data_IF_265703291072
#
_entry.id   IF_265703291072
#
_cell.length_a   1.000
_cell.length_b   1.000
_cell.length_c   1.000
_cell.angle_alpha   90.00
_cell.angle_beta   90.00
_cell.angle_gamma   90.00
#
_symmetry.space_group_name_H-M   'P 1'
#
loop_
_entity.id
_entity.type
_entity.pdbx_description
1 polymer ?
#
# COMPACT_ATOMS: atom_id res chain seq x y z
N UNK A 1 12.81 22.84 -13.95
CA UNK A 1 13.71 21.70 -13.38
C UNK A 1 12.52 20.81 -13.19
N UNK A 2 11.12 20.81 -13.23
CA UNK A 2 10.32 19.90 -13.34
C UNK A 2 9.39 19.92 -14.53
N UNK A 3 9.91 20.59 -15.41
CA UNK A 3 9.42 20.83 -17.18
C UNK A 3 10.68 20.03 -17.78
N UNK A 4 9.63 18.98 -18.43
CA UNK A 4 10.91 18.66 -19.79
C UNK A 4 10.89 19.90 -21.06
N UNK A 5 11.67 20.67 -21.10
CA UNK A 5 11.58 21.79 -22.01
C UNK A 5 11.35 21.58 -23.06
N UNK A 6 12.04 20.71 -23.60
CA UNK A 6 12.22 20.14 -25.63
C UNK A 6 10.62 19.85 -25.60
N UNK A 7 9.93 18.74 -24.97
CA UNK A 7 8.73 18.13 -24.75
C UNK A 7 7.68 18.47 -25.06
N UNK A 8 7.86 19.87 -24.03
CA UNK A 8 6.47 20.56 -23.63
C UNK A 8 6.82 21.28 -24.87
N UNK A 9 7.89 22.02 -25.22
CA UNK A 9 7.77 22.91 -26.35
C UNK A 9 7.72 22.68 -27.67
N UNK A 10 7.70 21.25 -27.66
CA UNK A 10 7.28 20.86 -29.42
C UNK A 10 5.85 20.24 -29.45
N UNK A 11 5.00 19.80 -28.53
CA UNK A 11 3.83 19.91 -28.12
C UNK A 11 3.03 20.92 -27.64
N UNK A 12 3.59 22.13 -27.27
CA UNK A 12 2.91 23.65 -27.20
C UNK A 12 2.23 23.91 -28.51
N UNK A 13 0.56 24.11 -28.24
CA UNK A 13 -0.31 24.33 -29.10
C UNK A 13 -0.63 22.99 -30.11
N UNK A 14 -0.43 22.33 -29.84
CA UNK A 14 -1.00 20.70 -30.72
C UNK A 14 -1.92 20.03 -29.91
N UNK A 15 -2.67 19.32 -30.67
CA UNK A 15 -3.97 18.37 -29.96
C UNK A 15 -3.16 17.34 -28.92
N UNK A 16 -1.64 17.13 -28.45
CA UNK A 16 -1.23 16.32 -28.15
C UNK A 16 -0.77 16.98 -26.46
N UNK A 17 -1.12 18.82 -26.75
CA UNK A 17 -0.83 19.60 -25.26
C UNK A 17 -1.93 19.01 -24.03
N UNK A 18 -3.11 18.90 -24.46
CA UNK A 18 -3.91 18.23 -23.27
C UNK A 18 -3.89 17.01 -22.58
N UNK A 19 -2.52 15.66 -23.48
CA UNK A 19 -2.37 14.88 -22.54
C UNK A 19 -1.09 15.16 -21.55
N UNK A 20 -0.78 16.66 -21.52
CA UNK A 20 0.32 17.17 -20.67
C UNK A 20 -0.62 17.73 -19.13
N UNK A 21 -2.02 18.10 -19.54
CA UNK A 21 -2.92 18.83 -18.31
C UNK A 21 -2.53 17.64 -17.13
N UNK A 22 -3.14 16.18 -17.12
CA UNK A 22 -2.49 15.60 -15.70
C UNK A 22 -1.39 15.35 -14.53
N UNK A 23 -0.66 15.90 -15.68
CA UNK A 23 1.07 15.77 -15.27
C UNK A 23 1.15 17.23 -14.98
N UNK A 24 0.90 18.05 -15.21
CA UNK A 24 1.04 19.51 -14.58
C UNK A 24 0.05 19.84 -13.09
N UNK A 25 -0.91 19.31 -13.56
CA UNK A 25 -2.30 19.41 -12.51
C UNK A 25 -1.37 18.76 -11.19
N UNK A 26 -0.90 17.21 -11.34
CA UNK A 26 0.01 16.91 -10.46
C UNK A 26 1.12 17.59 -9.99
N UNK A 27 1.90 17.80 -10.67
CA UNK A 27 3.23 18.92 -10.08
C UNK A 27 2.72 20.24 -9.51
N UNK A 28 1.82 20.36 -10.10
CA UNK A 28 1.17 22.01 -8.87
C UNK A 28 0.76 21.79 -7.74
N UNK A 29 -0.18 20.53 -7.55
CA UNK A 29 -0.77 20.04 -6.60
C UNK A 29 0.15 19.43 -5.36
N UNK A 30 1.22 18.67 -6.02
CA UNK A 30 1.75 17.58 -5.05
C UNK A 30 3.43 17.92 -5.06
N UNK A 31 4.07 18.01 -3.94
CA UNK A 31 5.41 17.79 -3.59
C UNK A 31 6.43 16.75 -3.86
N UNK A 32 7.37 16.10 -5.28
CA UNK A 32 7.64 15.35 -4.72
C UNK A 32 9.00 14.89 -4.23
N UNK A 33 9.33 13.83 -3.47
CA UNK A 33 11.05 13.62 -3.06
C UNK A 33 11.22 12.10 -2.84
N UNK A 34 12.82 11.99 -3.13
CA UNK A 34 13.38 10.88 -3.64
C UNK A 34 14.44 10.44 -2.95
N UNK A 35 14.68 8.94 -2.33
CA UNK A 35 15.46 8.87 -1.63
C UNK A 35 15.96 7.53 -2.44
N UNK A 36 17.22 6.72 -2.52
CA UNK A 36 17.71 5.66 -3.03
C UNK A 36 17.89 4.34 -2.22
N UNK A 37 17.02 3.02 -2.24
CA UNK A 37 17.25 2.09 -1.51
C UNK A 37 18.56 1.62 -1.71
N UNK A 38 19.86 1.50 -1.22
CA UNK A 38 20.79 0.85 -1.75
C UNK A 38 21.27 -0.94 -2.01
N UNK A 39 20.20 -1.07 -1.35
CA UNK A 39 19.81 -2.63 -1.87
C UNK A 39 18.64 -3.22 -1.24
N UNK A 40 18.40 -3.80 -2.02
CA UNK A 40 17.45 -4.66 -2.18
C UNK A 40 16.92 -5.58 -0.94
N UNK A 41 16.50 -4.93 0.15
CA UNK A 41 16.69 -5.75 1.63
C UNK A 41 15.04 -5.94 1.84
N UNK A 42 13.92 -6.25 0.92
CA UNK A 42 12.99 -5.84 1.20
C UNK A 42 11.89 -4.74 1.42
N UNK A 43 10.75 -4.59 1.71
CA UNK A 43 9.84 -3.59 1.88
C UNK A 43 10.07 -2.91 3.44
N UNK A 44 10.31 -3.76 4.45
CA UNK A 44 10.94 -2.85 5.91
C UNK A 44 12.31 -2.15 5.68
N UNK A 45 12.88 -2.65 4.68
CA UNK A 45 14.19 -1.92 4.16
C UNK A 45 14.04 -0.53 3.50
N UNK A 46 13.18 -0.86 2.81
CA UNK A 46 12.26 0.48 1.67
C UNK A 46 11.89 1.78 2.24
N UNK A 47 10.88 0.78 3.46
CA UNK A 47 10.08 1.86 4.40
C UNK A 47 11.75 2.67 5.46
N UNK A 48 12.00 2.32 5.74
CA UNK A 48 13.00 2.14 6.72
C UNK A 48 14.09 3.55 5.84
N UNK A 49 14.59 3.22 4.78
CA UNK A 49 15.16 4.46 3.50
C UNK A 49 14.63 5.01 3.83
N UNK A 50 13.47 5.46 3.70
CA UNK A 50 12.24 6.65 3.36
C UNK A 50 11.80 7.10 4.63
N UNK A 51 12.34 6.92 6.11
CA UNK A 51 13.09 7.63 6.99
C UNK A 51 13.29 9.37 7.19
N UNK A 52 14.28 9.26 6.32
CA UNK A 52 14.96 10.39 6.08
C UNK A 52 14.51 11.59 5.51
N UNK A 53 13.27 11.03 4.70
CA UNK A 53 11.55 12.27 4.04
C UNK A 53 10.73 12.27 4.98
N UNK A 54 10.46 11.45 5.85
CA UNK A 54 9.63 11.72 6.51
C UNK A 54 9.67 12.09 8.35
N UNK A 55 10.76 11.57 8.82
CA UNK A 55 10.90 11.99 9.96
C UNK A 55 9.88 11.39 10.75
N UNK A 56 9.55 12.40 12.02
CA UNK A 56 9.04 11.92 13.45
C UNK A 56 6.81 12.00 12.97
N UNK A 57 6.55 11.35 11.80
CA UNK A 57 5.10 11.73 11.71
C UNK A 57 4.88 10.83 10.99
N UNK A 58 3.07 10.40 11.51
CA UNK A 58 2.51 9.11 10.87
C UNK A 58 2.94 9.82 9.08
N UNK A 59 3.00 8.40 8.32
CA UNK A 59 2.72 8.51 7.55
C UNK A 59 1.54 7.23 6.23
N UNK A 60 1.81 7.35 5.08
CA UNK A 60 0.97 6.52 4.42
C UNK A 60 2.55 5.95 3.34
N UNK A 61 1.53 4.11 3.27
CA UNK A 61 2.81 3.89 2.68
C UNK A 61 1.48 2.86 1.50
N UNK A 62 1.70 2.90 -0.03
CA UNK A 62 1.22 2.69 -1.34
C UNK A 62 2.27 1.90 -2.10
N UNK A 63 1.77 0.18 -2.33
CA UNK A 63 2.77 0.03 -3.01
C UNK A 63 1.77 0.19 -4.76
N UNK A 64 2.65 0.10 -5.13
CA UNK A 64 1.74 0.74 -6.85
C UNK A 64 1.51 -0.27 -7.96
N UNK A 65 1.80 -1.67 -7.25
CA UNK A 65 1.24 -3.27 -7.81
C UNK A 65 -0.14 -3.50 -7.27
N UNK A 66 -0.13 -3.33 -5.94
CA UNK A 66 -1.69 -3.40 -5.86
C UNK A 66 -2.85 -1.98 -6.67
N UNK A 67 -3.17 -2.29 -6.94
CA UNK A 67 -4.40 -0.93 -8.03
C UNK A 67 -5.76 -1.20 -7.19
N UNK A 68 -5.77 -0.27 -6.37
CA UNK A 68 -7.18 0.03 -5.40
C UNK A 68 -8.10 0.68 -6.05
N UNK A 69 -9.45 0.28 -6.47
CA UNK A 69 -10.14 1.06 -7.07
C UNK A 69 -11.29 1.28 -5.85
N UNK A 70 -11.63 2.82 -4.65
CA UNK A 70 -12.95 2.43 -3.98
C UNK A 70 -13.86 2.59 -4.58
N UNK A 71 -14.81 2.63 -3.81
CA UNK A 71 -16.60 2.30 -4.11
C UNK A 71 -17.06 4.43 -4.18
N UNK A 72 -17.22 4.73 -2.64
CA UNK A 72 -17.29 5.86 -2.37
C UNK A 72 -16.17 6.90 -2.49
N UNK A 73 -15.30 6.09 -1.70
CA UNK A 73 -14.15 6.77 -0.80
C UNK A 73 -12.50 5.98 -1.54
N UNK A 74 -11.33 6.95 -1.81
CA UNK A 74 -10.48 6.04 -1.98
C UNK A 74 -9.52 4.73 -0.90
N UNK A 75 -9.02 3.95 -1.17
CA UNK A 75 -8.76 3.29 0.20
C UNK A 75 -7.97 3.82 1.00
N UNK A 76 -6.70 4.43 0.39
CA UNK A 76 -5.95 5.44 1.30
C UNK A 76 -7.01 6.48 2.41
N UNK A 77 -7.99 7.34 2.04
CA UNK A 77 -9.01 7.95 2.63
C UNK A 77 -9.31 7.57 3.50
N UNK A 78 -10.25 6.13 3.48
CA UNK A 78 -10.51 5.21 4.26
C UNK A 78 -9.57 4.95 5.64
N UNK A 79 -8.71 4.26 5.07
CA UNK A 79 -7.70 4.52 6.32
C UNK A 79 -6.89 5.39 7.30
N UNK A 80 -7.15 6.73 6.38
CA UNK A 80 -6.62 7.94 6.89
C UNK A 80 -7.78 8.07 8.32
N UNK A 81 -8.92 7.46 7.58
CA UNK A 81 -10.15 7.94 8.83
C UNK A 81 -10.09 7.17 9.40
N UNK A 82 -9.52 6.15 9.58
CA UNK A 82 -9.36 5.36 11.21
C UNK A 82 -8.61 5.71 11.68
N UNK A 83 -6.90 6.11 11.20
CA UNK A 83 -6.23 6.45 11.96
C UNK A 83 -6.67 7.88 12.67
N UNK A 84 -7.21 8.65 11.95
CA UNK A 84 -7.92 9.96 12.88
C UNK A 84 -8.09 9.98 14.13
N UNK A 85 -9.65 8.51 13.56
CA UNK A 85 -10.04 8.30 15.26
C UNK A 85 -9.29 7.34 16.17
N UNK A 86 -8.44 6.76 15.92
CA UNK A 86 -7.63 5.40 16.46
C UNK A 86 -6.14 6.01 16.83
N UNK A 87 -5.91 6.90 15.98
CA UNK A 87 -4.24 7.65 16.59
C UNK A 87 -2.98 6.20 16.45
N UNK A 88 -3.50 4.99 15.87
CA UNK A 88 -2.51 4.06 15.62
C UNK A 88 -2.29 3.33 14.05
N UNK A 89 -1.21 2.53 13.87
CA UNK A 89 -1.30 1.84 12.67
C UNK A 89 -2.32 1.51 11.97
N UNK A 90 -2.66 1.76 10.96
CA UNK A 90 -3.71 0.85 10.33
C UNK A 90 -3.44 0.03 8.94
N UNK A 91 -3.52 -1.06 8.48
CA UNK A 91 -3.30 -1.64 7.42
C UNK A 91 -4.69 -1.94 6.62
N UNK A 92 -4.46 -2.06 5.26
CA UNK A 92 -5.66 -2.42 4.77
C UNK A 92 -5.40 -4.45 4.33
N UNK A 93 -7.00 -4.82 4.05
CA UNK A 93 -6.58 -5.89 4.43
C UNK A 93 -7.97 -6.40 3.20
N UNK A 94 -8.40 -7.41 2.76
CA UNK A 94 -8.93 -8.53 2.09
C UNK A 94 -9.35 -9.47 1.95
N UNK A 95 -10.40 -10.11 1.85
CA UNK A 95 -10.69 -11.67 1.51
C UNK A 95 -9.88 -12.45 1.10
N UNK A 96 -9.19 -13.40 0.82
CA UNK A 96 -8.64 -13.81 -0.72
C UNK A 96 -9.04 -15.37 -0.69
N UNK A 97 -9.11 -16.02 -1.72
CA UNK A 97 -9.03 -17.14 -1.60
C UNK A 97 -8.47 -17.99 -0.91
N UNK A 98 -8.41 -19.32 -0.05
CA UNK A 98 -7.68 -19.93 0.74
C UNK A 98 -6.18 -20.68 0.24
N UNK A 99 -6.04 -20.72 -1.19
CA UNK A 99 -5.33 -21.37 -2.47
C UNK A 99 -4.12 -20.67 -2.59
N UNK A 100 -4.51 -18.81 -2.47
CA UNK A 100 -3.88 -18.31 -2.63
C UNK A 100 -2.72 -16.90 -1.45
N UNK A 101 -3.19 -17.44 -0.42
CA UNK A 101 -3.27 -17.28 1.01
C UNK A 101 -1.29 -17.15 1.34
N UNK A 102 -1.05 -17.77 0.31
CA UNK A 102 0.72 -18.10 0.52
C UNK A 102 1.38 -16.82 -0.09
N UNK A 103 0.93 -16.22 -0.74
CA UNK A 103 1.29 -15.22 -1.73
C UNK A 103 1.54 -13.80 -0.64
N UNK A 104 0.42 -13.91 0.22
CA UNK A 104 0.41 -12.39 1.37
C UNK A 104 0.50 -12.89 2.43
N UNK A 105 0.79 -11.54 2.97
CA UNK A 105 0.96 -11.75 4.92
C UNK A 105 -0.68 -11.61 5.05
N UNK A 106 -0.65 -12.05 6.21
CA UNK A 106 -1.73 -12.74 6.70
C UNK A 106 -2.23 -12.45 8.22
N UNK A 107 -3.51 -11.55 8.80
CA UNK A 107 -3.71 -11.54 10.14
C UNK A 107 -4.38 -12.35 10.83
N UNK A 108 -4.18 -12.29 11.97
CA UNK A 108 -4.72 -12.98 13.54
C UNK A 108 -5.27 -11.42 13.97
N UNK A 109 -6.98 -11.67 13.91
CA UNK A 109 -7.43 -10.35 14.70
C UNK A 109 -8.72 -10.69 15.45
N UNK A 110 -9.11 -9.54 16.11
CA UNK A 110 -10.39 -9.62 16.37
C UNK A 110 -11.22 -8.86 15.69
N UNK A 111 -12.39 -8.41 15.46
CA UNK A 111 -13.78 -7.59 14.63
C UNK A 111 -13.69 -6.65 15.83
N UNK A 112 -13.95 -5.80 16.11
CA UNK A 112 -14.03 -4.47 16.73
C UNK A 112 -15.32 -4.00 16.57
N UNK A 113 -15.33 -3.03 15.27
CA UNK A 113 -16.73 -2.63 14.44
C UNK A 113 -16.32 -3.67 13.31
N UNK A 114 -17.66 -3.56 12.16
CA UNK A 114 -18.10 -4.02 11.17
C UNK A 114 -17.05 -3.29 10.12
N UNK A 115 -16.39 -4.57 9.80
CA UNK A 115 -14.81 -4.70 8.69
C UNK A 115 -13.66 -3.76 9.19
N UNK A 116 -13.56 -3.75 10.80
CA UNK A 116 -12.58 -3.10 11.50
C UNK A 116 -11.78 -3.70 12.90
N UNK A 117 -10.89 -4.89 12.77
CA UNK A 117 -10.14 -5.41 13.50
C UNK A 117 -8.63 -5.12 14.18
N UNK A 118 -8.82 -5.44 15.16
CA UNK A 118 -7.78 -5.37 16.32
C UNK A 118 -6.61 -6.40 15.91
N UNK A 119 -5.30 -6.21 15.67
CA UNK A 119 -4.53 -7.45 15.14
C UNK A 119 -3.78 -8.19 16.21
N UNK A 120 -4.01 -9.57 16.68
CA UNK A 120 -3.30 -10.21 17.74
C UNK A 120 -2.34 -10.34 16.85
N UNK A 121 -1.87 -10.85 15.81
CA UNK A 121 -0.79 -11.56 15.41
C UNK A 121 -0.69 -11.68 13.51
N UNK A 122 0.10 -11.32 13.01
CA UNK A 122 0.44 -11.16 11.57
C UNK A 122 1.76 -12.68 11.16
N UNK A 123 1.60 -13.19 10.08
CA UNK A 123 2.25 -14.02 9.75
C UNK A 123 2.66 -13.87 8.00
N UNK A 124 3.61 -13.76 7.70
CA UNK A 124 4.17 -13.68 6.37
C UNK A 124 4.22 -14.99 5.16
N UNK A 125 3.08 -14.89 3.94
CA UNK A 125 3.20 -16.25 3.48
C UNK A 125 2.89 -17.13 4.16
N UNK A 126 1.92 -17.38 4.71
CA UNK A 126 2.11 -18.60 5.56
C UNK A 126 1.87 -19.96 4.51
N UNK A 127 2.19 -21.21 4.26
CA UNK A 127 1.47 -22.48 4.13
C UNK A 127 -0.22 -22.06 3.83
N UNK A 128 -0.97 -22.80 2.97
CA UNK A 128 -2.22 -23.06 3.03
C UNK A 128 -2.99 -23.30 4.47
N UNK A 129 -2.50 -24.72 4.78
CA UNK A 129 -2.33 -25.27 5.75
C UNK A 129 -1.73 -24.83 7.08
N UNK A 130 -0.85 -23.80 7.00
CA UNK A 130 -0.72 -22.96 8.08
C UNK A 130 -1.26 -21.69 8.25
N UNK A 131 -2.55 -21.56 6.83
CA UNK A 131 -2.94 -20.36 7.61
C UNK A 131 -3.74 -20.06 8.68
N UNK A 132 -3.58 -18.81 9.24
CA UNK A 132 -4.38 -18.96 10.84
C UNK A 132 -6.12 -18.35 10.18
N UNK A 133 -5.95 -17.67 9.30
CA UNK A 133 -7.23 -16.65 8.79
C UNK A 133 -6.84 -16.75 7.05
N UNK A 134 -8.19 -16.14 6.02
CA UNK A 134 -7.73 -15.82 4.83
C UNK A 134 -7.85 -14.41 4.83
N UNK A 135 -7.68 -13.55 5.39
CA UNK A 135 -7.56 -11.67 5.71
C UNK A 135 -6.17 -11.57 5.43
N UNK A 136 -5.59 -11.36 3.53
CA UNK A 136 -4.93 -10.85 3.42
C UNK A 136 -4.88 -9.01 3.77
N UNK A 137 -3.09 -8.83 3.99
CA UNK A 137 -2.68 -7.54 3.48
C UNK A 137 -2.32 -7.21 2.37
N UNK A 138 -2.74 -6.00 2.36
CA UNK A 138 -2.90 -5.29 0.92
C UNK A 138 -2.02 -4.22 1.49
N UNK A 139 -1.24 -3.95 0.12
CA UNK A 139 -0.41 -2.41 0.09
C UNK A 139 -0.90 -1.41 0.29
N UNK A 140 -1.46 -1.15 1.53
CA UNK A 140 -2.23 0.17 1.48
C UNK A 140 -2.07 0.17 3.49
N UNK A 141 -1.11 1.47 3.71
CA UNK A 141 -0.36 1.52 5.16
C UNK A 141 -0.85 2.68 5.25
N UNK A 142 -0.98 2.96 6.38
CA UNK A 142 -0.83 4.34 7.19
C UNK A 142 -0.13 3.58 8.94
N UNK A 143 0.77 4.58 9.17
CA UNK A 143 1.92 3.59 9.92
C UNK A 143 2.27 4.92 11.25
N UNK A 144 2.43 4.23 11.86
CA UNK A 144 3.00 5.78 13.48
C UNK A 144 4.66 5.90 13.21
N UNK A 145 5.36 6.83 13.33
CA UNK A 145 6.78 6.53 13.32
C UNK A 145 7.67 5.74 14.07
N UNK A 146 7.03 5.41 15.29
CA UNK A 146 7.62 4.03 16.10
C UNK A 146 8.27 2.88 15.66
N UNK A 147 7.17 2.49 13.87
CA UNK A 147 7.64 1.98 13.32
C UNK A 147 8.82 1.45 12.63
N UNK A 148 9.48 2.96 12.64
CA UNK A 148 10.88 3.00 11.90
C UNK A 148 11.92 2.03 13.37
N UNK A 149 11.60 2.29 14.05
CA UNK A 149 12.21 1.76 15.76
C UNK A 149 12.45 0.50 15.08
N UNK A 150 11.22 -0.28 15.13
CA UNK A 150 10.86 -1.23 15.41
C UNK A 150 11.46 -2.36 14.17
N UNK A 151 11.53 -1.62 12.92
CA UNK A 151 12.03 -1.96 11.61
C UNK A 151 13.52 -2.05 11.65
N UNK A 152 14.36 -1.27 12.73
CA UNK A 152 15.41 -1.13 12.73
C UNK A 152 16.06 -2.39 13.68
N UNK A 153 14.86 -2.96 14.38
CA UNK A 153 15.35 -4.19 15.32
C UNK A 153 15.04 -5.63 14.63
N UNK A 154 13.85 -5.20 13.65
CA UNK A 154 13.47 -6.35 12.86
C UNK A 154 14.26 -7.06 12.08
N UNK A 155 14.95 -8.74 12.28
CA UNK A 155 15.66 -8.89 11.71
C UNK A 155 15.33 -9.92 10.42
N UNK A 156 16.24 -10.05 9.65
CA UNK A 156 15.82 -10.67 8.15
C UNK A 156 14.92 -11.99 8.35
N UNK A 157 13.58 -11.96 7.78
CA UNK A 157 12.81 -13.24 8.01
C UNK A 157 12.69 -14.24 6.37
N UNK A 158 11.52 -13.96 5.76
CA UNK A 158 11.35 -14.58 4.79
C UNK A 158 12.34 -14.04 3.48
N UNK A 159 13.04 -15.13 2.93
CA UNK A 159 14.06 -14.99 1.88
C UNK A 159 15.12 -13.91 1.99
N UNK A 160 15.70 -13.75 3.49
CA UNK A 160 16.25 -12.76 3.54
C UNK A 160 16.32 -10.90 3.84
N UNK A 161 14.91 -10.92 3.79
CA UNK A 161 14.40 -9.64 3.38
C UNK A 161 13.82 -8.90 5.22
N UNK A 162 13.83 -7.72 5.03
CA UNK A 162 12.88 -7.00 5.89
C UNK A 162 11.57 -7.28 5.86
N UNK A 163 10.82 -7.89 6.70
CA UNK A 163 9.94 -8.14 6.53
C UNK A 163 9.21 -7.07 7.17
N UNK A 164 8.26 -6.23 6.41
CA UNK A 164 6.61 -5.45 7.65
C UNK A 164 5.99 -5.86 8.06
N UNK A 165 5.51 -7.29 7.94
CA UNK A 165 4.74 -7.94 8.38
C UNK A 165 5.34 -8.35 9.86
N UNK A 166 6.61 -8.80 9.92
CA UNK A 166 6.71 -8.95 11.66
C UNK A 166 7.26 -7.97 11.98
N UNK A 167 7.86 -6.67 11.51
CA UNK A 167 7.82 -5.32 11.97
C UNK A 167 6.42 -4.79 13.03
N UNK A 168 5.16 -4.84 12.25
CA UNK A 168 3.67 -4.32 12.48
C UNK A 168 3.30 -5.89 13.20
N UNK A 169 3.76 -7.15 13.48
CA UNK A 169 3.26 -8.09 14.50
C UNK A 169 3.83 -7.72 15.60
N UNK A 170 5.50 -7.30 15.83
CA UNK A 170 5.67 -6.38 16.79
C UNK A 170 5.37 -5.27 17.48
N UNK A 171 4.62 -4.56 16.28
CA UNK A 171 4.15 -3.07 16.43
C UNK A 171 2.85 -3.49 17.44
N UNK A 172 2.36 -4.51 17.13
CA UNK A 172 0.94 -4.82 17.52
C UNK A 172 0.61 -5.38 19.04
N UNK A 173 1.97 -6.03 19.07
CA UNK A 173 2.27 -6.58 20.66
C UNK A 173 2.81 -5.67 21.47
N UNK A 174 3.12 -4.74 20.91
CA UNK A 174 3.89 -3.53 21.54
C UNK A 174 2.91 -2.60 22.12
N UNK A 175 1.69 -2.76 21.48
CA UNK A 175 0.68 -1.14 21.15
C UNK A 175 -0.55 -1.80 20.94
N UNK A 176 -0.78 -0.76 19.47
CA UNK A 176 -2.19 -1.30 18.54
C UNK A 176 -2.12 -1.33 16.82
N UNK A 177 -2.50 -1.94 16.51
CA UNK A 177 -2.45 -2.09 15.02
C UNK A 177 -3.77 -2.32 14.97
N UNK A 178 -4.25 -1.81 13.53
CA UNK A 178 -5.89 -2.00 13.28
C UNK A 178 -5.63 -2.38 11.71
N UNK A 179 -7.05 -3.36 11.20
CA UNK A 179 -6.71 -4.11 9.50
C UNK A 179 -8.17 -3.30 9.73
N UNK A 180 -8.15 -2.77 8.76
CA UNK A 180 -9.21 -2.16 8.23
C UNK A 180 -9.95 -3.21 6.46
N UNK A 181 -11.07 -3.92 6.69
CA UNK A 181 -11.56 -4.77 5.31
C UNK A 181 -12.07 -3.84 4.34
N UNK A 182 -11.52 -2.60 3.57
CA UNK A 182 -11.66 -1.80 2.84
C UNK A 182 -12.94 -2.03 2.29
N UNK A 183 -13.50 -0.77 1.75
CA UNK A 183 -14.66 -0.60 1.00
C UNK A 183 -14.14 -0.52 -0.84
N UNK A 184 -13.87 -1.09 -1.80
CA UNK A 184 -13.58 -1.17 -3.01
C UNK A 184 -13.04 -2.34 -3.57
N UNK A 185 -12.34 -2.58 -4.80
CA UNK A 185 -11.78 -3.96 -5.83
C UNK A 185 -10.32 -3.53 -5.65
N UNK A 186 -9.27 -4.47 -5.86
CA UNK A 186 -8.18 -4.73 -5.86
C UNK A 186 -7.94 -5.28 -7.24
N UNK A 187 -6.58 -4.74 -7.66
CA UNK A 187 -5.98 -5.52 -8.98
C UNK A 187 -4.64 -6.13 -8.12
N UNK A 188 -4.08 -7.23 -8.20
CA UNK A 188 -2.99 -7.63 -7.52
C UNK A 188 -1.85 -7.14 -9.45
N UNK A 189 -1.51 -6.16 -10.11
CA UNK A 189 -0.66 -6.00 -10.51
C UNK A 189 1.04 -6.55 -11.03
N UNK A 190 0.92 -7.14 -9.52
CA UNK A 190 2.08 -7.04 -9.37
C UNK A 190 2.78 -9.12 -10.70
N UNK A 191 1.71 -9.62 -10.59
CA UNK A 191 0.52 -10.44 -11.37
C UNK A 191 0.79 -10.34 -13.02
N UNK A 192 0.97 -10.97 -13.74
CA UNK A 192 0.68 -10.55 -15.34
C UNK A 192 -0.64 -11.36 -15.46
N UNK A 193 -1.88 -11.77 -14.54
CA UNK A 193 -3.11 -12.37 -15.05
C UNK A 193 -3.77 -10.85 -14.32
N UNK A 194 -3.33 -10.67 -12.96
CA UNK A 194 -4.33 -9.28 -12.46
C UNK A 194 -3.73 -8.24 -13.37
N UNK A 195 -2.39 -7.49 -13.74
CA UNK A 195 -2.29 -6.48 -14.21
C UNK A 195 -3.08 -6.86 -15.92
N UNK A 196 -3.51 -8.12 -16.73
CA UNK A 196 -4.47 -8.16 -17.45
C UNK A 196 -5.91 -8.20 -17.22
N UNK A 197 -5.98 -8.65 -16.02
CA UNK A 197 -7.47 -7.81 -15.26
C UNK A 197 -7.96 -7.08 -15.08
N UNK A 198 -6.76 -5.80 -14.91
CA UNK A 198 -6.70 -4.35 -14.17
C UNK A 198 -7.16 -3.74 -15.46
N UNK A 199 -6.38 -3.87 -16.81
CA UNK A 199 -6.28 -3.48 -18.07
C UNK A 199 -7.99 -3.83 -18.68
N UNK A 200 -8.07 -5.11 -18.96
CA UNK A 200 -9.69 -5.10 -19.01
C UNK A 200 -10.49 -4.79 -18.30
N UNK A 201 -10.44 -4.19 -17.11
CA UNK A 201 -11.51 -3.74 -16.45
C UNK A 201 -11.64 -2.03 -16.29
N UNK A 202 -10.33 -1.41 -16.85
CA UNK A 202 -10.05 -0.14 -17.28
C UNK A 202 -10.55 0.04 -18.79
N UNK A 203 -10.24 -0.48 -19.49
CA UNK A 203 -10.93 -0.48 -20.96
C UNK A 203 -12.31 -0.40 -21.19
N UNK A 204 -12.85 -1.42 -20.45
CA UNK A 204 -14.31 -1.52 -20.30
C UNK A 204 -15.12 -0.42 -19.95
N UNK A 205 -14.38 0.25 -18.99
CA UNK A 205 -14.90 1.56 -18.25
C UNK A 205 -14.79 2.60 -19.04
N UNK A 206 -13.46 3.05 -19.95
CA UNK A 206 -13.75 3.84 -20.48
C UNK A 206 -14.47 3.87 -21.79
N UNK A 207 -14.27 2.76 -22.24
CA UNK A 207 -15.83 2.33 -23.57
C UNK A 207 -16.86 2.38 -23.22
N UNK A 208 -17.58 2.36 -22.32
CA UNK A 208 -18.94 2.77 -22.02
C UNK A 208 -19.20 4.61 -21.42
N UNK A 209 -17.77 5.25 -20.95
CA UNK A 209 -18.45 6.34 -21.42
C UNK A 209 -18.23 7.07 -22.15
N UNK A 210 -18.14 6.73 -23.41
CA UNK A 210 -17.94 6.96 -24.50
C UNK A 210 -19.24 6.77 -25.29
#
# INVERSE_FOLDING_TARGET
>A
FDISYELEHQIKGSDKEDMLSGIRRLMDECVFSFTRQTEMKGLGHAILTGETLIGNEPFGVLLADDLCVGEKHDVMTQLVHVYERFGCSVVAVEEVPMDEVHKYGVIVADEIEPGLFEVRDMIEKPPRDEAPSNMAIIGRYVLTPDIFDIIRETPPGKNGEIQITDALKEQARRGRVLALRFSGRRFDCGSVDGFVEATNFFYERMRNKG
#
